data_IF_059554951912
#
_entry.id   IF_059554951912
#
_cell.length_a   1.000
_cell.length_b   1.000
_cell.length_c   1.000
_cell.angle_alpha   90.00
_cell.angle_beta   90.00
_cell.angle_gamma   90.00
#
_symmetry.space_group_name_H-M   'P 1'
#
loop_
_entity.id
_entity.type
_entity.pdbx_description
1 polymer ?
#
# COMPACT_ATOMS: atom_id res chain seq x y z
N UNK A 1 1.24 13.25 -27.01
CA UNK A 1 0.14 12.02 -26.61
C UNK A 1 0.43 11.57 -24.95
N UNK A 2 1.70 10.90 -25.02
CA UNK A 2 2.72 10.42 -24.21
C UNK A 2 2.56 11.51 -22.38
N UNK A 3 2.46 12.83 -22.78
CA UNK A 3 2.24 13.59 -21.72
C UNK A 3 1.18 13.73 -20.77
N UNK A 4 0.05 14.03 -21.64
CA UNK A 4 -1.11 14.16 -21.09
C UNK A 4 -1.58 12.96 -20.47
N UNK A 5 -1.26 11.45 -20.89
CA UNK A 5 -1.68 10.22 -20.19
C UNK A 5 -1.06 9.87 -18.33
N UNK A 6 0.21 10.35 -18.73
CA UNK A 6 0.92 10.56 -17.65
C UNK A 6 0.56 11.93 -16.54
N UNK A 7 -0.11 12.83 -16.88
CA UNK A 7 -0.17 13.83 -16.11
C UNK A 7 -2.10 13.68 -15.47
N UNK A 8 -2.36 12.67 -15.90
CA UNK A 8 -3.88 12.19 -15.64
C UNK A 8 -3.69 11.00 -15.08
N UNK A 9 -2.73 10.10 -15.07
CA UNK A 9 -2.52 9.07 -14.20
C UNK A 9 -2.04 9.93 -12.79
N UNK A 10 -1.06 11.26 -12.47
CA UNK A 10 -0.49 11.67 -11.54
C UNK A 10 -1.66 12.14 -10.93
N UNK A 11 -2.37 13.07 -11.30
CA UNK A 11 -3.34 13.67 -11.01
C UNK A 11 -4.88 12.20 -10.24
N UNK A 12 -5.08 11.09 -10.57
CA UNK A 12 -6.02 9.93 -9.88
C UNK A 12 -5.06 9.57 -8.99
N UNK A 13 -3.98 9.44 -9.25
CA UNK A 13 -3.04 9.47 -7.85
C UNK A 13 -3.06 10.29 -6.83
N UNK A 14 -3.34 11.54 -7.14
CA UNK A 14 -3.38 12.54 -6.38
C UNK A 14 -4.67 12.86 -5.29
N UNK A 15 -5.93 12.41 -6.25
CA UNK A 15 -7.05 12.50 -6.10
C UNK A 15 -7.39 11.37 -4.92
N UNK A 16 -6.95 10.19 -5.62
CA UNK A 16 -7.17 8.68 -4.54
C UNK A 16 -6.07 8.81 -2.83
N UNK A 17 -5.26 9.74 -3.16
CA UNK A 17 -4.10 9.62 -1.55
C UNK A 17 -5.02 11.08 -0.93
N UNK A 18 -5.59 12.15 -1.83
CA UNK A 18 -6.04 13.07 -0.76
C UNK A 18 -7.85 12.43 0.02
N UNK A 19 -8.14 11.59 -0.82
CA UNK A 19 -9.54 11.02 -0.43
C UNK A 19 -9.16 10.21 0.57
N UNK A 20 -8.65 9.05 0.76
CA UNK A 20 -8.06 8.48 1.34
C UNK A 20 -7.72 8.62 2.61
N UNK A 21 -7.03 9.89 2.76
CA UNK A 21 -6.16 10.26 3.83
C UNK A 21 -6.94 10.59 5.02
N UNK A 22 -7.94 11.58 5.11
CA UNK A 22 -8.39 11.24 6.39
C UNK A 22 -9.33 10.04 6.97
N UNK A 23 -9.75 9.03 6.26
CA UNK A 23 -10.07 8.33 6.37
C UNK A 23 -9.10 6.94 6.88
N UNK A 24 -7.82 6.80 6.57
CA UNK A 24 -6.95 6.27 7.17
C UNK A 24 -6.38 6.67 8.50
N UNK A 25 -6.21 8.40 8.41
CA UNK A 25 -5.63 8.71 9.97
C UNK A 25 -7.11 8.42 11.10
N UNK A 26 -8.24 8.17 10.63
CA UNK A 26 -9.28 8.56 11.42
C UNK A 26 -9.25 6.39 12.00
N UNK A 27 -8.88 6.00 10.87
CA UNK A 27 -8.49 4.48 11.40
C UNK A 27 -7.73 4.06 11.99
N UNK A 28 -6.75 4.88 11.59
CA UNK A 28 -4.84 4.60 12.10
C UNK A 28 -4.97 4.82 13.93
N UNK A 29 -5.71 6.13 14.16
CA UNK A 29 -5.98 6.52 15.69
C UNK A 29 -6.58 5.71 16.66
N UNK A 30 -7.83 5.26 15.52
CA UNK A 30 -8.50 4.44 16.35
C UNK A 30 -8.05 3.20 17.17
N UNK A 31 -7.64 2.26 15.80
CA UNK A 31 -6.82 1.17 16.03
C UNK A 31 -5.59 1.21 17.14
N UNK A 32 -4.84 2.83 17.56
CA UNK A 32 -3.49 2.54 18.55
C UNK A 32 -4.35 2.54 19.77
N UNK A 33 -6.26 3.32 20.22
CA UNK A 33 -6.21 3.84 21.28
C UNK A 33 -7.28 2.21 22.00
N UNK A 34 -7.29 1.23 20.77
CA UNK A 34 -7.87 -0.35 21.31
C UNK A 34 -6.59 -0.62 22.19
N UNK A 35 -7.30 -1.81 22.97
CA UNK A 35 -6.09 -2.65 24.11
C UNK A 35 -6.01 -3.33 23.11
N UNK A 36 -4.45 -3.69 23.12
CA UNK A 36 -3.91 -5.03 22.21
C UNK A 36 -4.01 -6.04 22.66
N UNK A 37 -4.38 -6.94 21.68
CA UNK A 37 -4.89 -8.15 21.75
C UNK A 37 -3.43 -9.39 21.05
N UNK A 38 -2.64 -8.52 20.54
CA UNK A 38 -1.42 -9.19 20.35
C UNK A 38 -0.20 -9.54 21.14
N UNK A 39 -0.07 -10.91 21.06
CA UNK A 39 0.39 -11.77 22.10
C UNK A 39 2.28 -11.41 22.36
N UNK A 40 3.14 -10.84 20.99
CA UNK A 40 4.06 -10.84 20.77
C UNK A 40 4.08 -9.12 21.85
N UNK A 41 3.31 -8.36 21.36
CA UNK A 41 3.30 -7.16 22.01
C UNK A 41 2.69 -7.16 23.56
N UNK A 42 2.42 -8.18 23.90
CA UNK A 42 1.92 -8.70 25.48
C UNK A 42 3.07 -8.71 26.08
N UNK A 43 4.16 -10.38 25.21
CA UNK A 43 4.93 -10.70 26.06
C UNK A 43 6.35 -10.14 26.08
N UNK A 44 6.71 -9.47 24.84
CA UNK A 44 7.95 -9.04 24.01
C UNK A 44 8.11 -7.10 24.33
N UNK A 45 6.77 -6.38 24.19
CA UNK A 45 6.40 -5.58 24.03
C UNK A 45 6.62 -4.36 22.95
N UNK A 46 6.81 -5.38 21.71
CA UNK A 46 7.16 -5.27 20.18
C UNK A 46 6.03 -5.85 19.63
N UNK A 47 5.64 -5.36 18.37
CA UNK A 47 4.92 -5.47 17.26
C UNK A 47 5.22 -6.84 16.29
N UNK A 48 4.50 -7.63 16.36
CA UNK A 48 5.11 -8.47 15.18
C UNK A 48 5.16 -8.00 13.80
N UNK A 49 6.08 -8.49 13.19
CA UNK A 49 6.29 -8.39 11.69
C UNK A 49 4.96 -7.63 11.07
N UNK A 50 3.74 -8.67 11.42
CA UNK A 50 2.87 -8.73 10.82
C UNK A 50 1.70 -7.51 10.84
N UNK A 51 0.69 -7.52 12.42
CA UNK A 51 0.17 -6.05 13.06
C UNK A 51 1.46 -4.83 12.95
N UNK A 52 2.46 -4.97 13.04
CA UNK A 52 3.22 -3.65 13.20
C UNK A 52 3.20 -3.09 11.85
N UNK A 53 3.75 -3.83 10.30
CA UNK A 53 3.11 -3.80 8.77
C UNK A 53 1.47 -3.24 9.17
N UNK A 54 0.44 -4.01 9.26
CA UNK A 54 -0.59 -3.22 9.55
C UNK A 54 -1.02 -1.62 9.90
N UNK A 55 -0.08 -1.53 11.08
CA UNK A 55 -0.66 -0.10 11.56
C UNK A 55 0.66 0.71 11.20
N UNK A 56 1.81 0.57 10.42
CA UNK A 56 2.40 1.03 9.83
C UNK A 56 1.81 1.79 8.64
N UNK A 57 0.85 0.93 8.20
CA UNK A 57 0.57 1.04 6.37
C UNK A 57 -0.36 1.96 6.36
N UNK A 58 -1.47 1.94 7.47
CA UNK A 58 -2.19 3.04 7.50
C UNK A 58 -1.52 4.36 8.33
N UNK A 59 -0.29 4.63 9.06
CA UNK A 59 0.27 5.99 9.29
C UNK A 59 1.03 6.14 7.94
N UNK A 60 1.60 5.16 7.03
CA UNK A 60 1.72 5.61 5.75
C UNK A 60 1.28 6.53 4.56
N UNK A 61 0.14 5.68 4.88
CA UNK A 61 -1.11 6.23 3.80
C UNK A 61 -1.78 7.53 4.41
N UNK A 62 -1.68 7.73 5.92
CA UNK A 62 -2.60 8.70 6.11
C UNK A 62 -1.12 10.38 6.37
N UNK A 63 0.33 10.08 5.96
CA UNK A 63 1.26 10.78 5.32
C UNK A 63 2.17 10.87 6.21
N UNK A 64 1.93 10.15 7.54
CA UNK A 64 2.40 10.08 8.90
C UNK A 64 3.46 9.09 8.71
N UNK A 65 4.86 9.65 8.00
CA UNK A 65 6.04 8.75 8.25
C UNK A 65 6.60 8.53 9.54
N UNK A 66 6.93 9.33 10.30
CA UNK A 66 7.51 9.14 11.57
C UNK A 66 6.88 8.14 12.37
N UNK A 67 5.31 8.01 12.92
CA UNK A 67 4.90 7.12 13.11
C UNK A 67 4.73 5.41 12.35
N UNK A 68 4.78 5.80 11.54
CA UNK A 68 4.85 4.26 10.29
C UNK A 68 6.19 3.96 10.56
N UNK A 69 7.58 4.61 10.64
CA UNK A 69 8.79 3.70 10.89
C UNK A 69 8.97 3.19 11.88
N UNK A 70 8.35 4.05 13.30
CA UNK A 70 8.25 3.51 14.78
C UNK A 70 7.74 2.04 14.83
N UNK A 71 6.70 2.10 13.82
CA UNK A 71 6.08 0.70 14.15
C UNK A 71 6.21 -0.23 13.25
N UNK A 72 6.76 -0.07 12.08
CA UNK A 72 7.69 -1.16 10.93
C UNK A 72 8.32 0.15 10.16
N UNK A 73 10.08 0.22 10.43
CA UNK A 73 11.04 0.66 9.43
C UNK A 73 10.84 -0.16 8.43
N UNK A 74 11.30 -1.46 8.19
CA UNK A 74 11.08 -2.37 7.12
C UNK A 74 9.64 -2.64 6.17
N UNK A 75 8.57 -2.11 6.13
CA UNK A 75 7.45 -1.94 5.64
C UNK A 75 7.94 -0.89 5.21
N UNK A 76 8.34 0.33 5.54
CA UNK A 76 8.67 2.14 5.16
C UNK A 76 9.41 1.52 3.99
N UNK A 77 10.98 0.98 4.18
CA UNK A 77 11.50 0.93 3.30
C UNK A 77 11.28 -0.09 1.94
N UNK A 78 10.72 -0.83 1.94
CA UNK A 78 9.69 -2.18 1.31
C UNK A 78 8.64 -0.64 0.30
N UNK A 79 7.60 0.12 1.02
CA UNK A 79 6.76 0.68 -0.02
C UNK A 79 7.98 1.74 -0.55
N UNK A 80 8.57 2.06 -0.28
CA UNK A 80 9.36 2.80 -0.92
C UNK A 80 10.00 2.34 -2.34
N UNK A 81 10.92 1.20 -1.77
CA UNK A 81 10.90 0.39 -2.92
C UNK A 81 10.26 0.21 -4.38
N UNK A 82 9.40 -0.44 -3.76
CA UNK A 82 8.24 -0.15 -4.62
C UNK A 82 7.32 0.81 -5.44
N UNK A 83 7.72 2.07 -4.49
CA UNK A 83 7.31 3.11 -5.50
C UNK A 83 8.51 3.35 -6.15
N UNK A 84 9.21 3.61 -6.29
CA UNK A 84 10.74 3.59 -7.25
C UNK A 84 10.22 2.27 -7.79
N UNK A 85 10.35 1.69 -8.08
CA UNK A 85 10.24 0.19 -8.92
C UNK A 85 9.28 0.55 -10.25
N UNK A 86 8.35 1.12 -9.60
CA UNK A 86 6.72 1.15 -10.20
C UNK A 86 6.92 2.84 -10.75
N UNK A 87 7.87 3.46 -10.08
CA UNK A 87 8.17 5.08 -11.27
C UNK A 87 8.81 5.05 -11.94
N UNK A 88 9.45 3.59 -12.39
CA UNK A 88 10.81 3.29 -13.36
C UNK A 88 9.81 2.57 -14.53
N UNK A 89 9.15 2.43 -14.22
CA UNK A 89 8.04 1.52 -15.37
C UNK A 89 8.29 0.14 -15.39
N UNK A 90 8.97 -0.41 -14.50
CA UNK A 90 9.09 -2.13 -13.89
C UNK A 90 8.04 -2.63 -13.38
N UNK A 91 6.57 -1.61 -13.40
CA UNK A 91 5.12 -2.32 -13.11
C UNK A 91 4.94 -2.35 -14.38
N UNK A 92 4.55 -3.87 -14.45
CA UNK A 92 3.57 -4.19 -16.02
C UNK A 92 2.63 -4.87 -15.24
N UNK A 93 1.77 -3.98 -15.65
CA UNK A 93 -0.07 -4.33 -14.95
C UNK A 93 -0.46 -6.35 -15.13
N UNK A 94 0.04 -6.37 -16.69
CA UNK A 94 -0.37 -7.12 -17.03
C UNK A 94 0.66 -8.95 -16.13
N UNK A 95 1.38 -8.34 -15.59
CA UNK A 95 2.62 -9.75 -14.91
C UNK A 95 1.82 -9.68 -13.33
N UNK A 96 1.39 -9.09 -12.91
CA UNK A 96 0.85 -8.59 -11.64
C UNK A 96 -0.88 -9.30 -11.56
N UNK A 97 -1.52 -8.62 -12.19
CA UNK A 97 -2.80 -9.35 -12.18
C UNK A 97 -3.36 -10.27 -12.96
N UNK A 98 -2.33 -10.76 -13.58
CA UNK A 98 -2.83 -11.88 -14.02
C UNK A 98 -3.46 -12.37 -15.48
N UNK A 99 -4.29 -11.11 -15.48
CA UNK A 99 -6.08 -11.31 -16.42
C UNK A 99 -5.77 -9.92 -17.08
N UNK A 100 -4.75 -9.54 -18.01
CA UNK A 100 -5.16 -7.70 -18.53
C UNK A 100 -6.55 -8.65 -19.67
N UNK A 101 -6.57 -9.61 -20.17
CA UNK A 101 -8.00 -9.88 -21.18
C UNK A 101 -8.26 -11.64 -20.72
N UNK A 102 -9.39 -11.75 -19.75
CA UNK A 102 -9.39 -13.45 -19.58
C UNK A 102 -10.11 -14.25 -20.92
N UNK A 103 -10.35 -13.65 -21.32
CA UNK A 103 -11.63 -13.45 -22.86
C UNK A 103 -10.50 -13.97 -23.91
N UNK A 104 -9.01 -13.83 -24.70
CA UNK A 104 -8.55 -13.78 -25.64
C UNK A 104 -8.22 -15.33 -25.47
N UNK A 105 -7.34 -15.49 -23.66
CA UNK A 105 -7.28 -16.89 -23.42
C UNK A 105 -7.96 -17.62 -23.53
N UNK A 106 -9.37 -17.66 -23.28
CA UNK A 106 -10.55 -18.98 -23.31
C UNK A 106 -10.94 -19.48 -24.90
N UNK A 107 -10.87 -18.38 -25.77
CA UNK A 107 -10.84 -18.63 -26.92
C UNK A 107 -9.54 -19.51 -27.92
N UNK A 108 -8.21 -19.16 -27.07
CA UNK A 108 -7.12 -19.97 -27.20
C UNK A 108 -7.11 -21.40 -27.15
N UNK A 109 -8.06 -21.98 -26.04
CA UNK A 109 -8.30 -22.96 -25.76
C UNK A 109 -9.44 -23.98 -26.34
N UNK A 110 -10.34 -23.13 -26.88
CA UNK A 110 -11.23 -23.86 -28.25
C UNK A 110 -10.83 -23.86 -29.30
N UNK A 111 -9.84 -23.83 -29.80
CA UNK A 111 -9.08 -24.22 -31.22
C UNK A 111 -8.32 -25.88 -31.01
#
# INVERSE_FOLDING_TARGET
MVLKKRLSFLQWGFAGVVLAAPLTRWVAVTMETQPTTCPSQILFGVACPLCGATRASLHLVSGDVVTALQFNAGLVAFALALAVVAARGFFREDAVLGVANPLSTVAECQR
#
